data_IF_392840699432
#
_entry.id   IF_392840699432
#
_cell.length_a   1.000
_cell.length_b   1.000
_cell.length_c   1.000
_cell.angle_alpha   90.00
_cell.angle_beta   90.00
_cell.angle_gamma   90.00
#
_symmetry.space_group_name_H-M   'P 1'
#
loop_
_entity.id
_entity.type
_entity.pdbx_description
1 polymer ?
#
# COMPACT_ATOMS: atom_id res chain seq x y z
N UNK A 1 -9.62 -13.04 18.05
CA UNK A 1 -9.77 -14.44 18.33
C UNK A 1 -8.81 -14.48 16.16
N UNK A 2 -9.28 -14.36 15.38
CA UNK A 2 -8.90 -14.83 14.12
C UNK A 2 -7.62 -13.32 14.31
N UNK A 3 -8.17 -12.34 13.92
CA UNK A 3 -7.18 -11.33 14.34
C UNK A 3 -5.37 -11.76 14.71
N UNK A 4 -5.67 -12.04 16.04
CA UNK A 4 -4.48 -12.43 17.52
C UNK A 4 -3.39 -13.75 16.46
N UNK A 5 -4.66 -14.49 15.87
CA UNK A 5 -4.19 -15.60 15.51
C UNK A 5 -2.81 -15.41 14.62
N UNK A 6 -3.72 -14.67 13.23
CA UNK A 6 -2.64 -14.05 11.98
C UNK A 6 -1.70 -13.20 12.50
N UNK A 7 -2.13 -12.46 13.24
CA UNK A 7 -0.89 -11.15 13.56
C UNK A 7 0.51 -12.05 14.43
N UNK A 8 0.35 -13.20 15.23
CA UNK A 8 0.97 -13.79 15.53
C UNK A 8 1.85 -14.98 14.81
N UNK A 9 1.06 -15.28 13.42
CA UNK A 9 1.36 -16.33 12.40
C UNK A 9 2.82 -15.38 11.81
N UNK A 10 2.21 -13.92 11.40
CA UNK A 10 2.91 -13.12 10.83
C UNK A 10 4.27 -12.94 11.35
N UNK A 11 4.37 -12.65 12.50
CA UNK A 11 5.59 -11.98 13.62
C UNK A 11 6.42 -13.33 13.53
N UNK A 12 6.10 -14.59 13.41
CA UNK A 12 6.67 -16.40 13.93
C UNK A 12 7.25 -16.80 12.77
N UNK A 13 6.80 -16.28 11.55
CA UNK A 13 7.45 -17.02 10.28
C UNK A 13 7.68 -16.01 9.40
N UNK A 14 8.61 -16.90 8.55
CA UNK A 14 9.40 -15.87 6.93
C UNK A 14 9.13 -17.08 6.04
N UNK A 15 7.95 -16.90 4.73
CA UNK A 15 7.40 -17.01 4.00
C UNK A 15 8.07 -17.38 2.83
N UNK A 16 8.13 -18.34 1.99
CA UNK A 16 8.59 -18.74 0.80
C UNK A 16 7.46 -18.15 -0.23
N UNK A 17 8.40 -17.30 -1.10
CA UNK A 17 7.70 -16.67 -2.52
C UNK A 17 5.71 -16.98 -2.72
N UNK A 18 5.82 -18.70 -2.87
CA UNK A 18 4.29 -18.95 -2.96
C UNK A 18 3.54 -18.87 -2.22
N UNK A 19 3.79 -18.67 -0.48
CA UNK A 19 2.88 -18.85 0.72
C UNK A 19 2.74 -16.89 0.90
N UNK A 20 3.75 -16.06 0.14
CA UNK A 20 3.84 -15.09 0.91
C UNK A 20 2.27 -14.14 0.19
N UNK A 21 2.20 -14.46 -1.01
CA UNK A 21 0.80 -14.28 -1.81
C UNK A 21 -0.32 -14.43 -1.31
N UNK A 22 -0.24 -15.82 -0.20
CA UNK A 22 -1.58 -16.06 -0.03
C UNK A 22 -1.88 -15.21 1.63
N UNK A 23 -0.85 -15.06 2.17
CA UNK A 23 -0.60 -14.36 3.33
C UNK A 23 -0.96 -12.76 3.18
N UNK A 24 -0.36 -12.23 2.42
CA UNK A 24 -0.35 -10.85 1.55
C UNK A 24 -1.99 -10.84 1.25
N UNK A 25 -2.59 -11.96 0.78
CA UNK A 25 -4.03 -11.59 0.66
C UNK A 25 -4.68 -11.70 2.03
N UNK A 26 -4.46 -12.36 2.86
CA UNK A 26 -5.18 -12.88 4.17
C UNK A 26 -5.20 -11.29 5.07
N UNK A 27 -3.54 -10.93 4.71
CA UNK A 27 -3.86 -8.95 5.11
C UNK A 27 -4.02 -8.07 4.91
N UNK A 28 -4.36 -8.41 4.14
CA UNK A 28 -5.13 -7.15 2.90
C UNK A 28 -6.72 -7.37 3.04
N UNK A 29 -6.85 -8.40 3.08
CA UNK A 29 -8.60 -8.48 3.85
C UNK A 29 -8.82 -7.73 5.16
N UNK A 30 -8.19 -8.55 5.94
CA UNK A 30 -8.12 -7.85 7.70
C UNK A 30 -7.90 -5.90 7.87
N UNK A 31 -6.92 -5.59 6.75
CA UNK A 31 -6.79 -4.36 6.90
C UNK A 31 -7.89 -2.94 6.40
N UNK A 32 -9.18 -4.14 5.61
CA UNK A 32 -10.26 -3.71 4.77
C UNK A 32 -11.16 -3.84 6.04
N UNK A 33 -11.05 -5.34 6.74
CA UNK A 33 -12.45 -5.18 7.76
C UNK A 33 -11.65 -4.35 8.93
N UNK A 34 -10.55 -4.23 9.46
CA UNK A 34 -10.01 -3.98 10.74
C UNK A 34 -9.03 -3.10 10.48
N UNK A 35 -9.02 -2.01 9.67
CA UNK A 35 -7.85 -1.27 9.10
C UNK A 35 -7.28 -0.52 10.51
N UNK A 36 -7.95 0.09 11.57
CA UNK A 36 -7.42 1.00 12.93
C UNK A 36 -6.50 -0.23 14.01
N UNK A 37 -7.28 -0.94 13.37
CA UNK A 37 -6.67 -2.17 14.63
C UNK A 37 -5.32 -3.16 14.08
N UNK A 38 -5.19 -3.61 12.91
CA UNK A 38 -4.37 -4.12 11.98
C UNK A 38 -3.36 -3.27 12.01
N UNK A 39 -3.22 -1.99 11.58
CA UNK A 39 -2.47 -0.80 11.41
C UNK A 39 -1.54 -0.48 12.91
N UNK A 40 -2.03 -0.34 13.58
CA UNK A 40 -1.74 0.19 15.34
C UNK A 40 -0.63 -1.26 15.61
N UNK A 41 -0.72 -2.41 15.35
CA UNK A 41 -0.03 -3.08 15.77
C UNK A 41 0.60 -3.59 14.40
N UNK A 42 0.26 -4.29 12.92
CA UNK A 42 1.74 -4.80 11.68
C UNK A 42 2.34 -3.45 11.74
N UNK A 43 1.81 -2.09 11.07
CA UNK A 43 2.61 -1.46 10.94
C UNK A 43 3.77 -1.34 11.18
N UNK A 44 3.89 -0.95 13.05
CA UNK A 44 5.04 -0.25 13.28
C UNK A 44 6.21 -1.38 13.22
N UNK A 45 5.93 -2.44 13.50
CA UNK A 45 6.48 -4.01 13.59
C UNK A 45 7.04 -3.92 12.24
N UNK A 46 6.44 -4.24 11.04
CA UNK A 46 6.33 -4.32 9.63
C UNK A 46 7.87 -2.88 9.38
N UNK A 47 7.56 -1.99 9.72
CA UNK A 47 8.25 -0.75 9.47
C UNK A 47 10.16 -1.00 10.19
N UNK A 48 9.72 -1.65 11.57
CA UNK A 48 11.14 -1.26 12.38
C UNK A 48 11.89 -2.86 11.41
N UNK A 49 11.08 -3.78 11.09
CA UNK A 49 11.75 -4.82 10.68
C UNK A 49 12.69 -4.90 9.45
N UNK A 50 12.24 -3.69 8.64
CA UNK A 50 12.36 -3.13 7.30
C UNK A 50 13.74 -2.27 7.62
N UNK A 51 13.26 -1.66 8.92
CA UNK A 51 14.68 -0.62 9.12
C UNK A 51 15.95 -1.31 9.53
N UNK A 52 15.78 -2.31 10.80
CA UNK A 52 16.07 -3.35 10.89
C UNK A 52 17.34 -4.05 10.07
N UNK A 53 16.77 -4.61 9.13
CA UNK A 53 17.43 -4.99 7.92
C UNK A 53 18.13 -4.44 6.78
N UNK A 54 17.78 -2.94 6.75
CA UNK A 54 18.98 -2.36 6.06
C UNK A 54 19.59 -1.38 6.69
N UNK A 55 19.77 -1.33 7.80
CA UNK A 55 20.55 -0.76 8.80
C UNK A 55 21.95 -1.97 8.46
N UNK A 56 21.56 -3.13 8.68
CA UNK A 56 22.63 -4.18 8.87
C UNK A 56 23.27 -4.32 7.38
N UNK A 57 23.11 -4.15 6.00
CA UNK A 57 23.41 -4.30 5.26
C UNK A 57 23.01 -2.93 4.31
N UNK A 58 23.16 -2.01 4.77
CA UNK A 58 22.68 -0.42 4.30
C UNK A 58 23.27 -0.36 2.64
N UNK A 59 24.83 -0.68 2.75
CA UNK A 59 25.37 -0.65 1.39
C UNK A 59 25.67 -1.28 -0.07
N UNK A 60 24.95 -3.12 0.85
CA UNK A 60 25.14 -3.68 0.10
C UNK A 60 23.58 -4.28 -0.87
N UNK A 61 22.30 -3.85 -0.29
CA UNK A 61 21.27 -4.39 -0.77
C UNK A 61 21.04 -3.05 -1.83
N UNK A 62 21.49 -2.30 -1.43
CA UNK A 62 21.03 -0.89 -2.27
C UNK A 62 21.71 -1.16 -3.95
N UNK A 63 23.32 -2.05 -4.36
CA UNK A 63 23.58 -2.27 -4.93
C UNK A 63 23.75 -3.83 -5.60
N UNK A 64 23.32 -4.67 -4.79
CA UNK A 64 22.60 -6.23 -4.99
C UNK A 64 21.94 -6.55 -5.59
N UNK A 65 22.06 -7.24 -6.84
CA UNK A 65 21.02 -7.65 -7.33
C UNK A 65 20.57 -9.36 -6.63
N UNK A 66 21.21 -9.74 -5.43
CA UNK A 66 20.93 -11.39 -5.26
C UNK A 66 19.79 -10.94 -3.96
N UNK A 67 19.57 -9.84 -3.22
CA UNK A 67 18.34 -9.44 -2.39
C UNK A 67 18.29 -10.11 -1.48
N UNK A 68 17.37 -9.63 -0.64
CA UNK A 68 17.23 -9.86 0.89
C UNK A 68 16.00 -10.58 0.80
N UNK A 69 15.53 -11.55 1.24
CA UNK A 69 14.39 -12.67 0.59
C UNK A 69 12.96 -11.83 2.12
N UNK A 70 14.21 -11.66 2.83
CA UNK A 70 13.65 -11.45 4.31
C UNK A 70 12.70 -9.89 4.07
N UNK A 71 13.88 -9.00 3.80
CA UNK A 71 13.15 -7.98 3.19
C UNK A 71 12.05 -7.46 2.51
N UNK A 72 12.12 -8.42 0.82
CA UNK A 72 11.23 -8.32 0.06
C UNK A 72 9.70 -8.96 0.94
N UNK A 73 10.01 -10.37 1.50
CA UNK A 73 8.45 -10.29 2.50
C UNK A 73 8.31 -8.95 3.27
N UNK A 74 8.88 -8.40 4.31
CA UNK A 74 8.70 -7.11 4.96
C UNK A 74 7.66 -6.19 3.58
N UNK A 75 8.35 -6.16 2.53
CA UNK A 75 8.34 -4.84 1.32
C UNK A 75 6.62 -5.60 1.27
N UNK A 76 6.57 -6.63 0.70
CA UNK A 76 5.67 -7.29 0.45
C UNK A 76 4.04 -6.64 1.60
N UNK A 77 4.62 -7.20 2.44
CA UNK A 77 3.66 -6.91 3.85
C UNK A 77 3.35 -5.75 3.86
N UNK A 78 4.36 -4.52 3.78
CA UNK A 78 3.72 -3.20 3.95
C UNK A 78 2.74 -2.66 2.59
N UNK A 79 3.58 -3.56 1.40
CA UNK A 79 2.56 -3.15 0.15
C UNK A 79 0.98 -3.05 0.74
N UNK A 80 0.80 -4.08 1.18
CA UNK A 80 -0.56 -4.33 1.72
C UNK A 80 -1.16 -3.55 2.78
N UNK A 81 -0.17 -3.46 3.86
CA UNK A 81 -0.82 -2.45 5.20
C UNK A 81 -0.74 -1.25 4.53
N UNK A 82 -0.13 -0.35 3.69
CA UNK A 82 -0.81 0.70 2.64
C UNK A 82 -1.75 0.96 1.82
N UNK A 83 -2.75 -0.11 2.06
CA UNK A 83 -3.80 -0.32 1.23
C UNK A 83 -5.18 -0.14 2.44
N UNK A 84 -5.05 0.12 3.24
CA UNK A 84 -5.86 0.55 4.09
C UNK A 84 -6.78 2.05 4.10
N UNK A 85 -7.44 2.41 4.87
CA UNK A 85 -8.21 3.21 4.68
C UNK A 85 -7.62 4.86 4.85
N UNK A 86 -7.77 5.26 3.93
CA UNK A 86 -6.89 6.68 3.83
C UNK A 86 -6.76 7.71 5.03
N UNK A 87 -8.01 8.16 5.34
CA UNK A 87 -7.92 8.90 7.14
C UNK A 87 -7.23 8.50 7.82
N UNK A 88 -7.07 6.73 8.09
CA UNK A 88 -5.92 6.27 9.00
C UNK A 88 -4.78 5.88 8.53
N UNK A 89 -4.34 5.78 7.52
CA UNK A 89 -3.22 5.88 7.08
C UNK A 89 -2.45 7.34 7.36
N UNK A 90 -3.12 8.44 6.90
CA UNK A 90 -2.63 9.28 7.70
C UNK A 90 -1.90 9.65 8.74
N UNK A 91 -2.48 8.53 9.93
CA UNK A 91 -2.34 9.00 11.24
C UNK A 91 -0.41 8.53 11.23
N UNK A 92 0.24 7.35 10.32
CA UNK A 92 1.38 7.07 10.04
C UNK A 92 2.19 7.55 8.89
N UNK A 93 1.42 8.74 8.47
CA UNK A 93 1.96 9.31 7.15
C UNK A 93 3.36 9.57 7.30
N UNK A 94 4.36 9.62 8.46
CA UNK A 94 6.05 10.03 8.85
C UNK A 94 6.26 8.51 8.58
N UNK A 95 5.59 7.43 9.16
CA UNK A 95 6.56 6.51 9.09
C UNK A 95 6.60 5.89 7.64
N UNK A 96 5.52 5.87 7.20
CA UNK A 96 4.87 4.99 6.00
C UNK A 96 6.22 6.03 4.86
N UNK A 97 6.41 7.51 4.99
CA UNK A 97 7.40 7.83 4.45
C UNK A 97 8.35 8.32 4.28
N UNK A 98 8.92 7.54 5.63
CA UNK A 98 10.54 7.31 5.68
C UNK A 98 10.73 5.70 5.54
N UNK A 99 9.95 4.74 5.42
CA UNK A 99 10.06 3.90 4.69
C UNK A 99 10.30 3.53 2.84
N UNK A 100 9.36 4.38 2.62
CA UNK A 100 9.92 4.94 1.12
C UNK A 100 11.40 5.91 1.09
N UNK A 101 11.23 6.67 1.52
CA UNK A 101 12.70 7.24 1.63
C UNK A 101 14.23 6.17 1.64
N UNK A 102 13.86 5.07 2.62
CA UNK A 102 15.04 4.05 2.66
C UNK A 102 14.90 3.37 1.45
N UNK A 103 14.05 2.89 1.33
CA UNK A 103 13.70 1.35 0.17
C UNK A 103 13.54 1.91 -1.58
N UNK A 104 13.24 3.46 -1.80
CA UNK A 104 13.14 3.51 -3.21
C UNK A 104 14.42 3.15 -3.65
N UNK A 105 15.40 3.28 -3.65
CA UNK A 105 16.81 3.29 -4.41
C UNK A 105 17.20 1.55 -4.53
N UNK A 106 16.54 0.44 -4.27
CA UNK A 106 16.63 -0.93 -4.02
C UNK A 106 16.81 -1.49 -5.40
N UNK A 107 17.55 -2.10 -5.76
CA UNK A 107 18.14 -2.89 -7.21
C UNK A 107 17.62 -4.19 -7.76
N UNK A 108 17.69 -4.88 -6.31
CA UNK A 108 16.45 -6.53 -6.64
C UNK A 108 15.27 -6.20 -6.93
N UNK A 109 15.07 -7.03 -7.50
CA UNK A 109 13.87 -7.06 -8.49
C UNK A 109 12.67 -7.08 -7.66
N UNK A 110 12.36 -8.34 -6.90
CA UNK A 110 11.34 -8.42 -6.45
C UNK A 110 11.09 -7.54 -5.07
N UNK A 111 11.89 -6.86 -4.28
CA UNK A 111 11.88 -5.71 -3.98
C UNK A 111 11.41 -4.37 -4.93
N UNK A 112 12.34 -4.10 -5.47
CA UNK A 112 11.46 -2.53 -6.09
C UNK A 112 9.93 -2.48 -6.49
N UNK A 113 9.69 -4.12 -7.19
CA UNK A 113 8.58 -4.15 -7.15
C UNK A 113 7.31 -4.43 -6.39
N UNK A 114 8.29 -4.75 -5.00
CA UNK A 114 6.95 -4.76 -4.13
C UNK A 114 6.77 -2.61 -3.51
N UNK A 115 7.84 -2.61 -3.97
CA UNK A 115 8.05 -0.63 -3.12
C UNK A 115 7.10 -0.28 -4.39
N UNK A 116 6.83 -0.20 -5.50
CA UNK A 116 6.68 0.07 -6.61
C UNK A 116 4.62 -0.16 -6.32
N UNK A 117 4.52 -1.69 -6.29
CA UNK A 117 2.83 -1.77 -5.38
C UNK A 117 2.63 -1.39 -4.50
N UNK A 118 3.42 -0.72 -3.37
CA UNK A 118 3.25 -0.21 -2.09
C UNK A 118 2.63 1.35 -2.71
N UNK A 119 3.29 1.94 -3.55
CA UNK A 119 3.46 3.42 -4.11
C UNK A 119 1.90 3.20 -4.28
N UNK A 120 1.28 2.15 -5.76
CA UNK A 120 0.10 2.45 -5.94
C UNK A 120 -0.95 1.96 -5.19
N UNK A 121 -0.65 1.46 -4.29
CA UNK A 121 -1.49 0.77 -3.32
C UNK A 121 -2.17 2.56 -2.31
N UNK A 122 -0.60 3.08 -1.79
CA UNK A 122 -0.68 4.12 -1.41
C UNK A 122 -1.71 4.88 -2.05
N UNK A 123 -1.12 5.51 -2.66
CA UNK A 123 -2.08 6.85 -3.66
C UNK A 123 -3.67 6.37 -4.33
N UNK A 124 -4.03 5.11 -4.20
CA UNK A 124 -5.12 4.37 -4.64
C UNK A 124 -5.72 4.51 -3.06
N UNK A 125 -5.26 4.47 -2.24
CA UNK A 125 -5.94 4.49 -0.99
C UNK A 125 -6.14 5.64 -0.58
N UNK A 126 -5.17 6.87 -0.69
CA UNK A 126 -5.82 8.03 -0.91
C UNK A 126 -6.66 9.28 -1.43
N UNK A 127 -6.21 8.96 -2.56
CA UNK A 127 -7.25 9.61 -3.96
C UNK A 127 -8.59 8.76 -4.20
N UNK A 128 -8.63 8.01 -4.17
CA UNK A 128 -9.99 6.96 -5.22
C UNK A 128 -11.05 6.78 -4.10
N UNK A 129 -12.37 7.25 -4.50
CA UNK A 129 -13.48 6.69 -4.10
C UNK A 129 -13.88 5.26 -3.99
N UNK A 130 -14.18 4.77 -2.59
CA UNK A 130 -14.07 3.47 -2.30
C UNK A 130 -15.21 3.39 -1.36
N UNK A 131 -16.27 2.50 -1.81
CA UNK A 131 -16.68 1.69 0.16
C UNK A 131 -16.29 1.22 1.01
N UNK A 132 -16.10 1.90 2.39
CA UNK A 132 -15.17 1.63 3.75
C UNK A 132 -15.56 0.04 4.64
N UNK A 133 -17.62 0.04 3.57
CA UNK A 133 -17.92 -1.25 4.48
C UNK A 133 -18.03 -2.64 3.35
N UNK A 134 -17.78 -3.44 3.90
CA UNK A 134 -17.81 -4.88 3.10
C UNK A 134 -18.87 -5.74 3.61
N UNK A 135 -19.45 -5.53 4.75
CA UNK A 135 -20.23 -6.89 5.22
C UNK A 135 -21.64 -6.77 4.90
N UNK A 136 -21.78 -7.84 4.59
CA UNK A 136 -22.93 -8.65 3.89
C UNK A 136 -24.27 -8.34 4.57
N UNK A 137 -24.56 -8.17 6.17
CA UNK A 137 -25.12 -7.21 6.62
C UNK A 137 -25.45 -6.27 7.64
N UNK A 138 -26.41 -5.54 7.31
CA UNK A 138 -26.59 -3.79 7.85
C UNK A 138 -26.09 -4.38 9.51
N UNK A 139 -26.80 -5.46 10.08
CA UNK A 139 -26.67 -5.37 11.81
C UNK A 139 -25.47 -5.56 11.80
N UNK A 140 -24.90 -5.31 13.57
CA UNK A 140 -23.57 -5.71 14.31
C UNK A 140 -24.17 -7.11 14.91
N UNK A 141 -23.27 -7.84 14.07
CA UNK A 141 -23.25 -9.11 14.44
C UNK A 141 -22.12 -9.44 15.70
N UNK A 142 -22.15 -8.26 16.30
CA UNK A 142 -21.07 -8.30 17.26
C UNK A 142 -21.66 -7.84 18.66
N UNK A 143 -22.98 -7.22 18.51
CA UNK A 143 -23.97 -7.95 19.99
C UNK A 143 -24.08 -8.97 20.59
N UNK A 144 -24.37 -8.50 21.84
CA UNK A 144 -24.19 -9.95 22.62
C UNK A 144 -25.78 -10.71 21.82
N UNK A 145 -25.80 -12.03 21.92
CA UNK A 145 -26.33 -13.12 21.78
C UNK A 145 -27.54 -12.86 22.73
N UNK A 146 -27.36 -12.40 23.52
CA UNK A 146 -28.86 -11.97 24.71
C UNK A 146 -29.90 -11.23 23.97
N UNK A 147 -29.27 -9.78 23.00
CA UNK A 147 -30.00 -8.71 22.45
C UNK A 147 -30.19 -9.07 20.74
N UNK A 148 -29.30 -9.88 20.17
CA UNK A 148 -29.21 -10.37 18.91
C UNK A 148 -28.62 -11.43 18.38
N UNK A 149 -29.89 -12.20 17.78
CA UNK A 149 -29.11 -13.94 17.25
C UNK A 149 -28.63 -13.63 15.92
N UNK A 150 -27.08 -13.73 15.40
CA UNK A 150 -26.97 -13.53 13.52
C UNK A 150 -27.82 -14.95 12.97
N UNK A 151 -28.24 -15.97 13.66
CA UNK A 151 -28.72 -16.96 12.60
C UNK A 151 -29.79 -16.55 11.97
N UNK A 152 -30.74 -15.46 12.97
CA UNK A 152 -31.76 -15.14 12.02
C UNK A 152 -31.98 -14.45 10.38
N UNK A 153 -30.91 -14.05 10.48
CA UNK A 153 -30.74 -13.01 9.59
C UNK A 153 -29.94 -13.87 7.99
N UNK A 154 -29.55 -15.01 8.30
CA UNK A 154 -29.30 -15.95 7.57
C UNK A 154 -29.72 -15.90 6.01
N UNK A 155 -29.40 -15.69 4.95
CA UNK A 155 -29.59 -15.47 3.33
C UNK A 155 -31.02 -14.85 3.46
N UNK A 156 -30.90 -13.59 4.43
CA UNK A 156 -31.83 -12.33 4.37
C UNK A 156 -31.65 -11.53 2.92
N UNK A 157 -32.35 -11.41 1.91
CA UNK A 157 -31.99 -10.77 0.70
C UNK A 157 -31.64 -8.94 0.83
N UNK A 158 -30.82 -8.64 0.43
CA UNK A 158 -30.55 -7.51 0.66
C UNK A 158 -31.79 -6.17 -0.34
N UNK A 159 -32.07 -5.05 0.39
CA UNK A 159 -32.86 -4.16 -0.05
C UNK A 159 -32.37 -3.22 -0.57
N UNK A 160 -32.08 -3.06 -2.42
CA UNK A 160 -31.23 -1.90 -2.95
C UNK A 160 -31.51 -0.93 -2.58
N UNK A 161 -32.35 0.21 -2.19
CA UNK A 161 -33.12 1.40 -1.88
C UNK A 161 -32.38 1.72 -0.53
N UNK A 162 -32.50 0.23 0.46
CA UNK A 162 -32.19 0.87 1.75
C UNK A 162 -30.47 0.61 1.95
N UNK A 163 -29.93 0.11 0.80
CA UNK A 163 -28.57 0.06 1.09
C UNK A 163 -28.12 1.25 1.12
N UNK A 164 -27.07 2.01 2.32
CA UNK A 164 -26.14 2.89 2.82
C UNK A 164 -24.99 2.27 2.56
N UNK A 165 -24.30 2.68 1.32
CA UNK A 165 -22.72 2.32 1.21
C UNK A 165 -22.12 3.56 1.69
N UNK A 166 -21.27 3.25 2.72
CA UNK A 166 -20.22 4.17 3.42
C UNK A 166 -19.40 4.46 2.22
N UNK A 167 -18.88 5.79 1.72
CA UNK A 167 -17.61 6.12 0.66
C UNK A 167 -16.74 6.94 1.61
N UNK A 168 -15.48 6.24 1.20
CA UNK A 168 -14.43 6.97 1.51
C UNK A 168 -14.53 8.28 0.46
N UNK A 169 -14.23 9.33 0.81
CA UNK A 169 -13.50 10.53 -0.28
C UNK A 169 -12.71 10.99 0.00
N UNK A 170 -11.92 11.38 -0.42
CA UNK A 170 -10.34 11.75 -0.33
C UNK A 170 -10.70 13.59 0.48
N UNK A 171 -9.88 13.65 1.25
CA UNK A 171 -10.30 14.67 1.98
C UNK A 171 -8.55 16.07 1.53
N UNK A 172 -8.81 17.46 2.04
CA UNK A 172 -7.61 17.77 1.70
C UNK A 172 -6.42 17.24 2.54
N UNK A 173 -6.32 17.05 3.48
CA UNK A 173 -4.74 16.46 4.50
C UNK A 173 -4.42 15.60 3.55
N UNK A 174 -4.95 14.55 3.41
CA UNK A 174 -4.74 13.20 2.40
C UNK A 174 -4.10 13.74 0.97
N UNK A 175 -4.97 14.88 -0.24
CA UNK A 175 -4.72 15.38 -0.83
C UNK A 175 -3.18 16.03 -0.94
N UNK A 176 -3.21 16.64 0.15
CA UNK A 176 -2.03 17.82 0.59
C UNK A 176 -0.30 16.70 0.62
N UNK A 177 -0.87 15.51 2.16
CA UNK A 177 -0.10 14.47 2.18
C UNK A 177 0.67 13.48 0.55
N UNK A 178 -0.54 13.33 -0.26
CA UNK A 178 0.13 12.69 -1.73
C UNK A 178 1.14 13.98 -2.65
N UNK A 179 0.67 15.30 -2.81
CA UNK A 179 1.21 16.05 -3.29
C UNK A 179 2.50 15.83 -2.65
N UNK A 180 2.92 16.39 -1.13
CA UNK A 180 3.73 16.32 -0.32
C UNK A 180 4.72 15.05 -1.14
N UNK A 181 4.35 13.61 -0.86
CA UNK A 181 4.77 12.34 -1.21
C UNK A 181 5.35 12.55 -2.80
N UNK A 182 3.99 12.58 -3.73
CA UNK A 182 4.58 12.72 -5.22
C UNK A 182 5.75 13.59 -5.10
N UNK A 183 5.87 14.87 -5.07
CA UNK A 183 6.99 15.89 -5.17
C UNK A 183 7.85 15.19 -4.74
N UNK A 184 7.75 14.62 -3.82
CA UNK A 184 9.41 14.28 -2.84
C UNK A 184 9.86 13.26 -3.99
N UNK A 185 9.61 12.24 -4.54
CA UNK A 185 9.66 11.02 -4.61
C UNK A 185 9.56 11.31 -6.39
N UNK A 186 9.24 12.11 -7.41
CA UNK A 186 9.16 11.86 -8.70
C UNK A 186 10.04 12.73 -9.00
N UNK A 187 10.20 13.86 -8.73
CA UNK A 187 11.25 14.60 -8.78
C UNK A 187 12.50 14.17 -8.30
N UNK A 188 12.71 13.85 -7.12
CA UNK A 188 14.05 12.44 -7.09
C UNK A 188 14.52 11.79 -8.10
N UNK A 189 13.74 11.02 -8.38
CA UNK A 189 13.67 9.90 -9.61
C UNK A 189 14.04 10.73 -10.49
N UNK A 190 13.36 12.06 -11.34
CA UNK A 190 13.28 12.33 -12.96
C UNK A 190 14.56 13.13 -12.61
N UNK A 191 14.83 13.61 -11.68
CA UNK A 191 16.28 14.58 -11.59
C UNK A 191 17.38 13.22 -12.01
N UNK A 192 17.45 11.88 -11.12
CA UNK A 192 18.23 11.27 -10.40
C UNK A 192 18.61 10.71 -12.28
N UNK A 193 17.27 10.04 -12.94
CA UNK A 193 17.22 9.86 -14.53
C UNK A 193 18.05 10.30 -15.69
N UNK A 194 17.34 12.30 -15.50
CA UNK A 194 18.38 13.13 -16.49
C UNK A 194 19.59 13.30 -16.75
N UNK A 195 20.08 13.51 -15.24
CA UNK A 195 21.53 13.65 -14.88
C UNK A 195 22.30 12.12 -15.54
N UNK A 196 22.07 11.21 -15.16
CA UNK A 196 22.50 9.94 -15.59
C UNK A 196 22.36 8.74 -15.93
N UNK A 197 21.21 9.03 -17.11
CA UNK A 197 20.80 8.36 -18.07
C UNK A 197 21.90 7.32 -18.76
N UNK A 198 22.66 7.73 -19.29
CA UNK A 198 23.87 7.28 -19.57
C UNK A 198 24.61 6.60 -19.24
N UNK A 199 24.80 7.10 -17.81
CA UNK A 199 25.90 6.33 -16.58
C UNK A 199 25.45 5.14 -15.58
N UNK A 200 24.26 5.21 -15.86
CA UNK A 200 23.60 3.81 -15.33
C UNK A 200 23.07 2.86 -15.63
N UNK A 201 23.35 1.66 -14.99
CA UNK A 201 22.81 0.62 -15.92
C UNK A 201 21.86 0.25 -16.30
N UNK A 202 21.17 -0.67 -16.87
CA UNK A 202 19.97 -0.94 -17.94
C UNK A 202 18.63 -1.01 -16.20
N UNK A 203 19.27 -1.84 -15.24
CA UNK A 203 18.40 -2.46 -13.99
C UNK A 203 18.12 -1.17 -13.41
N UNK A 204 19.26 -0.32 -13.27
CA UNK A 204 18.70 0.94 -12.21
C UNK A 204 18.12 2.01 -12.77
N UNK A 205 17.93 1.93 -14.24
CA UNK A 205 16.60 2.61 -15.48
C UNK A 205 15.82 1.84 -15.14
N UNK A 206 15.26 0.89 -15.17
CA UNK A 206 14.45 0.27 -15.50
C UNK A 206 13.57 0.30 -13.80
N UNK A 207 14.43 0.20 -12.71
CA UNK A 207 13.81 0.21 -11.05
C UNK A 207 13.73 1.82 -11.49
N UNK A 208 14.26 2.89 -12.15
CA UNK A 208 13.53 4.34 -11.61
C UNK A 208 12.50 4.24 -12.66
N UNK A 209 12.18 4.33 -13.49
CA UNK A 209 11.15 4.32 -14.68
C UNK A 209 9.96 3.07 -13.95
N UNK A 210 10.31 2.38 -12.77
CA UNK A 210 8.74 1.53 -12.74
C UNK A 210 8.53 2.30 -11.60
N UNK A 211 9.30 3.38 -10.46
CA UNK A 211 8.99 4.07 -9.49
C UNK A 211 8.23 5.05 -10.09
N UNK A 212 8.78 5.88 -11.05
CA UNK A 212 7.93 7.10 -11.84
C UNK A 212 6.42 6.88 -12.54
N UNK A 213 6.80 5.23 -12.80
CA UNK A 213 5.42 5.02 -13.72
C UNK A 213 4.16 4.59 -12.39
N UNK A 214 4.73 4.37 -11.33
CA UNK A 214 4.06 3.73 -10.75
C UNK A 214 3.41 4.72 -9.90
N UNK A 215 4.18 6.12 -9.50
CA UNK A 215 3.63 6.82 -9.52
C UNK A 215 2.94 7.71 -9.90
N UNK A 216 2.55 7.72 -11.41
CA UNK A 216 2.04 8.51 -12.68
C UNK A 216 0.83 7.67 -12.36
N UNK A 217 0.63 6.29 -12.21
CA UNK A 217 -0.75 5.66 -12.09
C UNK A 217 -1.14 5.85 -11.24
N UNK A 218 -0.61 5.68 -10.03
CA UNK A 218 -1.23 5.81 -8.99
C UNK A 218 -1.89 7.37 -8.49
N UNK A 219 -1.15 8.80 -8.72
CA UNK A 219 -1.51 10.39 -8.83
C UNK A 219 -2.38 10.48 -10.40
N UNK A 220 -2.93 9.83 -11.38
CA UNK A 220 -3.91 9.73 -12.06
C UNK A 220 -5.12 10.85 -11.98
N UNK A 221 -5.78 10.83 -10.92
CA UNK A 221 -6.81 11.37 -10.43
C UNK A 221 -6.22 13.25 -9.90
N UNK A 222 -5.50 13.55 -9.65
CA UNK A 222 -4.87 14.76 -9.33
C UNK A 222 -4.31 15.59 -10.34
N UNK A 223 -3.94 14.33 -11.39
CA UNK A 223 -3.12 14.93 -12.77
C UNK A 223 -4.25 15.48 -13.84
N UNK A 224 -4.27 16.70 -13.92
CA UNK A 224 -5.01 17.13 -14.89
C UNK A 224 -4.76 17.14 -16.55
N UNK A 225 -5.80 16.24 -16.89
CA UNK A 225 -5.51 16.00 -18.70
C UNK A 225 -4.47 16.55 -19.62
N UNK A 226 -3.37 16.39 -20.02
CA UNK A 226 -2.77 16.73 -21.55
C UNK A 226 -3.29 17.54 -22.05
N UNK A 227 -3.44 19.07 -22.41
CA UNK A 227 -4.28 19.70 -23.44
C UNK A 227 -3.31 19.64 -24.80
N UNK A 228 -3.45 18.75 -25.23
CA UNK A 228 -3.37 18.54 -26.71
C UNK A 228 -3.82 19.73 -27.50
N UNK A 229 -2.94 20.20 -28.02
CA UNK A 229 -2.97 21.21 -29.51
C UNK A 229 -4.27 20.31 -30.48
N UNK A 230 -5.24 20.82 -30.80
CA UNK A 230 -5.92 20.87 -31.59
C UNK A 230 -5.22 20.12 -32.79
N UNK A 231 -5.35 18.90 -33.52
CA UNK A 231 -4.90 18.65 -34.99
C UNK A 231 -5.69 18.95 -35.75
N UNK A 232 -5.56 19.92 -36.37
CA UNK A 232 -5.96 20.67 -37.59
C UNK A 232 -6.51 19.60 -38.40
N UNK A 233 -7.96 19.01 -38.93
CA UNK A 233 -8.59 18.45 -39.44
C UNK A 233 -8.24 17.76 -41.13
N UNK A 234 -7.07 17.00 -41.54
CA UNK A 234 -6.81 16.69 -42.82
C UNK A 234 -7.75 16.24 -44.10
#
# INVERSE_FOLDING_TARGET
>A
MIKTKITNFISGSIFLPNVRQLVAGLVRAMVKCYPIEILETLLPQTCESIEKILHKSEITLLNDHNGDLELTWYLVLFAELVQARGDILLIYQKMIKSIFHQCIRILHKDSYEAIAKAIQNLLRSLLNIYPMNYRLTREKLDEPFIDFLPIRIWGQNADFDQIQVQYHIPNVDEIDFVCDFVNTFIYSELTFLKENFLKVSKDERLRSLTVISSLAIGCFRIVSRIESKEVPNL
#
